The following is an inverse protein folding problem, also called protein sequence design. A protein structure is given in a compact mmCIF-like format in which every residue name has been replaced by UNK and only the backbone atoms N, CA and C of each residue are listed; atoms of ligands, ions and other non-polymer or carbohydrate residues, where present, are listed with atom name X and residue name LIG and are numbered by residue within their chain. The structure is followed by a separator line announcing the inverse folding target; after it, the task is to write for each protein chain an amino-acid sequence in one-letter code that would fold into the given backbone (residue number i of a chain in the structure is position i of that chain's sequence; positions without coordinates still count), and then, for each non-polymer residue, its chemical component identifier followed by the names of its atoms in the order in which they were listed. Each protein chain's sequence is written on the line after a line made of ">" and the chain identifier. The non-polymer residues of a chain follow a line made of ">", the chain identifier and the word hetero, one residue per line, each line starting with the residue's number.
data_IF_121385406990
#
_entry.id   IF_121385406990
#
_cell.length_a   1.000
_cell.length_b   1.000
_cell.length_c   1.000
_cell.angle_alpha   90.00
_cell.angle_beta   90.00
_cell.angle_gamma   90.00
#
_symmetry.space_group_name_H-M   'P 1'
#
loop_
_entity.id
_entity.type
_entity.pdbx_description
1 polymer ?
#
# COMPACT_ATOMS: atom_id res chain seq x y z
N UNK A 1 -3.76 0.92 -20.19
CA UNK A 1 -4.73 -0.22 -19.83
C UNK A 1 -5.66 0.66 -18.33
N UNK A 2 -7.20 0.29 -17.93
CA UNK A 2 -7.76 1.32 -16.82
C UNK A 2 -7.84 -0.14 -16.36
N UNK A 3 -7.33 0.29 -14.65
CA UNK A 3 -7.94 -0.38 -13.46
C UNK A 3 -9.57 -0.65 -13.31
N UNK A 4 -10.17 -1.92 -12.97
CA UNK A 4 -11.44 -2.79 -13.14
C UNK A 4 -11.49 -2.98 -11.05
N UNK A 5 -11.08 -3.23 -10.74
CA UNK A 5 -10.67 -3.23 -8.99
C UNK A 5 -9.92 -2.96 -8.38
N UNK A 6 -9.97 -2.00 -7.49
CA UNK A 6 -9.53 -1.23 -6.42
C UNK A 6 -9.70 -1.82 -5.15
N UNK A 7 -8.52 -2.25 -4.05
CA UNK A 7 -8.97 -2.55 -2.93
C UNK A 7 -8.27 -1.61 -1.47
N UNK A 8 -8.36 -1.42 -0.26
CA UNK A 8 -7.67 -0.15 0.39
C UNK A 8 -7.36 -0.96 1.39
N UNK A 9 -5.74 -0.91 1.65
CA UNK A 9 -5.13 -1.54 2.84
C UNK A 9 -4.41 -0.55 3.00
N UNK A 10 -3.67 -0.65 4.48
CA UNK A 10 -2.96 0.32 5.34
C UNK A 10 -2.08 -0.82 6.12
N UNK A 11 -0.86 -0.36 6.93
CA UNK A 11 0.08 -1.05 7.51
C UNK A 11 1.18 0.11 8.19
N UNK A 12 1.93 -0.76 9.34
CA UNK A 12 2.37 0.16 9.86
C UNK A 12 3.63 -0.77 10.27
N UNK A 13 5.00 -0.66 10.15
CA UNK A 13 6.61 -0.44 10.05
C UNK A 13 7.76 0.25 11.28
N UNK A 14 8.12 -0.34 11.98
CA UNK A 14 9.11 0.23 12.75
C UNK A 14 10.46 -1.22 12.53
N UNK A 15 11.65 -0.07 12.28
CA UNK A 15 12.84 0.03 12.20
C UNK A 15 13.83 0.91 12.27
N UNK A 16 15.07 0.65 12.81
CA UNK A 16 16.03 1.24 12.78
C UNK A 16 16.34 2.63 11.64
N UNK A 17 16.55 1.16 10.38
CA UNK A 17 16.92 2.11 9.29
C UNK A 17 15.28 2.10 8.68
N UNK A 18 15.30 3.71 8.18
CA UNK A 18 14.10 3.95 7.18
C UNK A 18 13.44 2.93 6.35
N UNK A 19 14.59 2.60 5.25
CA UNK A 19 14.17 1.62 4.38
C UNK A 19 13.13 0.46 4.83
N UNK A 20 13.89 -0.40 5.45
CA UNK A 20 13.44 -1.08 6.48
C UNK A 20 12.28 -1.09 7.25
N UNK A 21 11.91 0.45 7.91
CA UNK A 21 10.48 0.62 8.39
C UNK A 21 9.40 0.63 7.25
N UNK A 22 9.82 1.27 6.37
CA UNK A 22 8.71 0.98 4.96
C UNK A 22 8.23 -0.05 4.28
N UNK A 23 9.74 -0.81 4.34
CA UNK A 23 9.10 -2.72 3.69
C UNK A 23 8.25 -3.16 4.78
N UNK A 24 8.61 -3.00 5.90
CA UNK A 24 7.98 -3.75 7.25
C UNK A 24 6.40 -3.15 6.89
N UNK A 25 6.54 -1.70 6.31
CA UNK A 25 4.74 -1.11 6.60
C UNK A 25 3.92 -1.82 5.31
N UNK A 26 4.67 -2.53 4.28
CA UNK A 26 4.08 -2.53 2.65
C UNK A 26 4.13 -4.13 2.88
N UNK A 27 4.14 -4.94 4.49
CA UNK A 27 4.28 -6.33 4.85
C UNK A 27 3.19 -6.39 5.50
N UNK A 28 2.96 -5.49 5.94
CA UNK A 28 1.86 -5.35 7.31
C UNK A 28 0.48 -5.14 6.27
N UNK A 29 0.93 -4.26 5.26
CA UNK A 29 -0.16 -3.59 4.42
C UNK A 29 -0.53 -4.79 3.28
N UNK A 30 0.39 -5.96 3.37
CA UNK A 30 -0.34 -7.16 2.73
C UNK A 30 0.49 -6.91 1.05
N UNK A 31 1.66 -5.71 0.65
CA UNK A 31 1.46 -5.42 -1.01
C UNK A 31 3.04 -5.46 -1.13
N UNK A 32 3.74 -5.87 -0.22
CA UNK A 32 5.32 -6.23 -0.08
C UNK A 32 6.19 -6.61 -1.41
N UNK A 33 5.22 -7.72 -2.14
CA UNK A 33 5.69 -8.35 -3.14
C UNK A 33 5.57 -7.99 -4.22
N UNK A 34 4.47 -6.93 -4.22
CA UNK A 34 4.81 -5.84 -5.45
C UNK A 34 5.50 -4.99 -6.15
N UNK A 35 5.82 -4.64 -7.27
CA UNK A 35 6.57 -3.29 -7.39
C UNK A 35 5.19 -2.07 -7.94
N UNK A 36 5.49 -1.40 -6.92
CA UNK A 36 4.42 -0.43 -6.52
C UNK A 36 4.63 0.66 -8.05
N UNK A 37 3.27 1.42 -8.38
CA UNK A 37 3.69 1.99 -9.41
C UNK A 37 3.01 3.47 -8.75
N UNK A 38 3.34 4.36 -8.28
CA UNK A 38 2.54 6.18 -7.39
C UNK A 38 1.97 6.66 -9.27
N UNK A 39 0.54 6.28 -8.75
CA UNK A 39 -0.12 7.26 -9.41
C UNK A 39 -0.92 8.31 -8.88
N UNK A 40 -1.60 9.55 -9.46
CA UNK A 40 -2.42 10.15 -9.01
C UNK A 40 -3.88 9.76 -8.28
N UNK A 41 -4.43 10.95 -7.53
CA UNK A 41 -5.69 9.94 -6.77
C UNK A 41 -7.19 9.82 -7.61
N UNK A 42 -7.05 9.19 -9.00
CA UNK A 42 -8.08 9.40 -9.34
C UNK A 42 -8.67 7.85 -9.68
N UNK A 43 -10.02 7.54 -9.36
CA UNK A 43 -10.80 6.35 -8.92
C UNK A 43 -11.49 6.18 -10.49
N UNK A 44 -10.92 5.00 -11.48
CA UNK A 44 -12.22 4.84 -12.93
C UNK A 44 -13.46 5.11 -12.67
N UNK A 45 -13.92 5.23 -13.48
CA UNK A 45 -15.57 4.74 -13.40
C UNK A 45 -16.08 3.44 -13.66
N UNK A 46 -16.58 2.29 -13.08
CA UNK A 46 -17.24 1.15 -13.16
C UNK A 46 -16.21 0.65 -12.64
N UNK A 47 -14.89 0.81 -11.83
CA UNK A 47 -13.77 -0.31 -10.39
C UNK A 47 -15.09 -0.75 -9.30
N UNK A 48 -14.69 -2.16 -8.90
CA UNK A 48 -15.46 -3.06 -8.16
C UNK A 48 -14.22 -2.22 -6.93
N UNK A 49 -14.79 -1.92 -5.70
CA UNK A 49 -14.30 -2.06 -4.87
C UNK A 49 -14.29 -3.34 -3.72
N UNK A 50 -12.60 -4.13 -4.05
CA UNK A 50 -12.98 -5.10 -2.83
C UNK A 50 -12.52 -4.96 -2.03
N UNK A 51 -12.62 -5.86 -0.89
CA UNK A 51 -11.70 -6.32 0.66
C UNK A 51 -10.41 -6.67 -0.02
N UNK A 52 -9.72 -6.03 1.00
CA UNK A 52 -8.13 -6.41 1.58
C UNK A 52 -8.05 -7.57 1.00
N UNK A 53 -8.61 -8.56 1.54
CA UNK A 53 -8.49 -10.32 1.75
C UNK A 53 -8.63 -10.61 -0.23
N UNK A 54 -9.43 -10.06 -0.66
CA UNK A 54 -9.50 -10.77 -1.96
C UNK A 54 -8.89 -9.86 -2.57
N UNK A 55 -8.74 -8.76 -2.57
CA UNK A 55 -7.58 -7.80 -3.68
C UNK A 55 -6.08 -8.58 -3.47
N UNK A 56 -5.54 -9.39 -2.27
CA UNK A 56 -4.42 -9.87 -2.44
C UNK A 56 -4.03 -11.10 -2.45
N UNK A 57 -5.04 -11.99 -2.82
CA UNK A 57 -5.47 -13.08 -3.35
C UNK A 57 -5.17 -12.65 -4.85
N UNK A 58 -5.45 -11.95 -5.86
CA UNK A 58 -5.49 -11.63 -6.83
C UNK A 58 -3.92 -10.64 -7.35
N UNK A 59 -3.32 -10.39 -6.42
CA UNK A 59 -2.07 -10.16 -6.03
C UNK A 59 -0.70 -11.06 -7.20
N UNK A 60 -0.22 -11.05 -7.90
CA UNK A 60 1.20 -11.96 -8.20
C UNK A 60 2.17 -11.45 -7.47
N UNK A 61 3.38 -11.83 -7.23
CA UNK A 61 4.48 -11.28 -6.52
C UNK A 61 5.34 -10.72 -7.89
N UNK A 62 5.78 -9.99 -8.02
CA UNK A 62 6.65 -8.91 -8.80
C UNK A 62 5.65 -8.55 -10.04
N UNK A 63 4.42 -8.02 -9.90
CA UNK A 63 3.38 -7.65 -10.36
C UNK A 63 3.49 -6.29 -10.23
N UNK A 64 4.03 -5.29 -11.52
CA UNK A 64 3.34 -3.94 -11.41
C UNK A 64 2.03 -3.19 -11.49
N UNK A 65 1.95 -2.88 -10.05
CA UNK A 65 0.97 -2.53 -9.44
C UNK A 65 0.46 -1.29 -9.03
N UNK A 66 -0.72 -0.15 -9.83
CA UNK A 66 -0.53 1.15 -9.10
C UNK A 66 -1.18 1.12 -8.03
N UNK A 67 -0.85 1.99 -7.85
CA UNK A 67 -1.12 2.57 -6.19
C UNK A 67 -1.23 3.97 -5.96
N UNK A 68 -2.40 4.49 -5.13
CA UNK A 68 -2.58 5.78 -4.96
C UNK A 68 -1.98 5.21 -2.82
N UNK A 69 -0.83 6.48 -3.35
CA UNK A 69 -0.10 5.98 -1.95
C UNK A 69 -0.50 7.37 -0.83
N UNK A 70 -0.88 7.41 0.93
CA UNK A 70 -0.51 8.32 1.51
C UNK A 70 1.01 7.70 2.21
N UNK A 71 2.02 8.42 2.77
CA UNK A 71 2.31 7.68 3.59
C UNK A 71 3.32 8.54 4.59
N UNK A 72 3.06 8.60 5.49
CA UNK A 72 4.09 9.35 7.03
C UNK A 72 5.09 8.44 7.87
N UNK A 73 6.23 9.15 8.39
CA UNK A 73 7.32 8.77 8.96
C UNK A 73 7.92 9.51 10.29
N UNK A 74 8.13 8.90 11.27
CA UNK A 74 8.57 9.96 12.47
C UNK A 74 10.13 8.60 12.90
N UNK A 75 11.10 9.86 13.04
CA UNK A 75 12.03 9.01 14.19
C UNK A 75 12.22 9.27 15.65
N UNK A 76 11.06 10.08 16.27
CA UNK A 76 10.65 10.26 17.57
C UNK A 76 10.06 8.93 17.86
N UNK A 77 10.69 8.67 19.31
CA UNK A 77 9.79 7.22 20.03
C UNK A 77 8.78 7.71 20.60
N UNK A 78 7.56 6.39 20.17
CA UNK A 78 6.26 6.94 20.81
C UNK A 78 5.71 7.85 20.53
N UNK A 79 5.88 8.26 18.75
CA UNK A 79 5.09 10.10 18.36
C UNK A 79 3.63 9.09 17.34
N UNK A 80 3.07 9.18 18.24
CA UNK A 80 1.55 9.00 17.14
C UNK A 80 1.59 9.56 15.55
N UNK A 81 1.47 8.90 14.59
CA UNK A 81 1.96 9.34 12.96
C UNK A 81 0.28 8.19 12.27
N UNK A 82 0.00 9.06 11.44
CA UNK A 82 -1.70 8.38 10.20
C UNK A 82 -1.05 8.79 9.17
N UNK A 83 -1.27 7.67 8.69
CA UNK A 83 -1.39 8.15 6.55
C UNK A 83 -2.82 7.97 6.20
N UNK A 84 -3.75 8.35 5.43
CA UNK A 84 -4.75 8.25 5.26
C UNK A 84 -5.03 8.68 3.83
#
# INVERSE_FOLDING_TARGET
>A
MVPLKVFMTKGVGRHKDKLHSFELALRDAGIEKCNLVLVSSILPPGCEILSKAKGIELLKPGQITFCVMSRNESNEPNRLISAS
#
